data_IF_558354163194
#
_entry.id   IF_558354163194
#
_cell.length_a   1.000
_cell.length_b   1.000
_cell.length_c   1.000
_cell.angle_alpha   90.00
_cell.angle_beta   90.00
_cell.angle_gamma   90.00
#
_symmetry.space_group_name_H-M   'P 1'
#
loop_
_entity.id
_entity.type
_entity.pdbx_description
1 polymer ?
#
# COMPACT_ATOMS: atom_id res chain seq x y z
N UNK A 1 41.96 4.63 -36.10
CA UNK A 1 40.59 4.32 -35.57
C UNK A 1 39.76 2.83 -35.88
N UNK A 2 39.65 2.15 -34.54
CA UNK A 2 39.12 1.06 -34.62
C UNK A 2 38.85 0.21 -33.09
N UNK A 3 40.16 0.44 -32.41
CA UNK A 3 40.29 -0.67 -31.26
C UNK A 3 39.96 -0.18 -30.07
N UNK A 4 39.99 0.83 -29.57
CA UNK A 4 39.13 0.53 -28.05
C UNK A 4 38.12 1.32 -28.03
N UNK A 5 37.69 2.08 -28.71
CA UNK A 5 35.81 2.35 -28.80
C UNK A 5 34.89 1.35 -28.34
N UNK A 6 35.53 0.21 -28.05
CA UNK A 6 34.91 -0.94 -27.45
C UNK A 6 34.67 -1.26 -26.01
N UNK A 7 35.47 0.18 -24.93
CA UNK A 7 34.92 -0.07 -23.48
C UNK A 7 33.79 0.64 -22.91
N UNK A 8 33.11 1.34 -23.71
CA UNK A 8 32.00 2.22 -23.67
C UNK A 8 30.77 1.51 -23.18
N UNK A 9 30.56 0.27 -23.31
CA UNK A 9 29.54 -0.86 -23.59
C UNK A 9 29.08 -2.08 -22.32
N UNK A 10 30.21 -1.51 -21.43
CA UNK A 10 30.29 -2.70 -20.03
C UNK A 10 29.02 -1.92 -19.00
N UNK A 11 28.34 -2.39 -18.44
CA UNK A 11 27.75 -2.49 -17.09
C UNK A 11 27.88 -1.13 -16.10
N UNK A 12 26.71 -0.28 -16.31
CA UNK A 12 26.28 0.12 -15.39
C UNK A 12 24.56 0.07 -15.71
N UNK A 13 24.01 -1.26 -16.03
CA UNK A 13 22.52 -1.76 -16.18
C UNK A 13 22.70 -1.09 -14.36
N UNK A 14 21.81 0.54 -14.31
CA UNK A 14 20.80 1.07 -13.71
C UNK A 14 20.14 0.35 -13.37
N UNK A 15 20.06 -0.16 -12.26
CA UNK A 15 19.33 -0.79 -11.48
C UNK A 15 18.15 0.16 -10.58
N UNK A 16 17.40 0.75 -11.26
CA UNK A 16 16.23 1.75 -11.02
C UNK A 16 15.10 0.60 -10.12
N UNK A 17 16.03 -0.12 -8.66
CA UNK A 17 15.20 -0.68 -7.50
C UNK A 17 13.69 0.21 -7.30
N UNK A 18 12.95 0.74 -8.20
CA UNK A 18 11.89 1.10 -7.95
C UNK A 18 11.40 0.39 -6.82
N UNK A 19 11.18 0.43 -5.72
CA UNK A 19 10.44 -0.06 -4.45
C UNK A 19 9.08 -0.15 -5.03
N UNK A 20 9.05 -1.39 -5.45
CA UNK A 20 7.91 -2.27 -5.55
C UNK A 20 6.99 -2.17 -3.97
N UNK A 21 6.05 -1.09 -3.86
CA UNK A 21 5.03 -1.31 -2.57
C UNK A 21 4.11 -3.07 -3.02
N UNK A 22 4.21 -3.79 -2.35
CA UNK A 22 3.58 -4.96 -2.43
C UNK A 22 2.07 -4.91 -2.67
N UNK A 23 1.53 -5.56 -3.78
CA UNK A 23 0.24 -5.04 -4.12
C UNK A 23 -0.62 -5.47 -2.86
N UNK A 24 -0.71 -6.16 -1.95
CA UNK A 24 -1.76 -6.55 -1.34
C UNK A 24 -0.94 -6.97 0.01
N UNK A 25 -1.32 -6.54 1.12
CA UNK A 25 -1.05 -6.90 2.46
C UNK A 25 -2.23 -7.83 3.52
N UNK A 26 -2.07 -8.78 3.87
CA UNK A 26 -3.12 -9.40 5.01
C UNK A 26 -2.44 -8.98 6.48
N UNK A 27 -3.75 -8.91 7.07
CA UNK A 27 -3.61 -9.05 8.43
C UNK A 27 -4.54 -10.23 8.70
N UNK A 28 -4.07 -11.05 9.78
CA UNK A 28 -4.70 -12.27 10.53
C UNK A 28 -5.14 -11.56 12.01
N UNK A 29 -6.23 -12.36 12.70
CA UNK A 29 -6.42 -12.19 14.03
C UNK A 29 -8.34 -12.64 14.19
N UNK A 30 -9.50 -12.05 13.96
CA UNK A 30 -10.54 -12.33 13.72
C UNK A 30 -10.80 -12.75 12.28
N UNK A 31 -10.51 -13.54 11.97
CA UNK A 31 -10.14 -13.54 10.57
C UNK A 31 -9.34 -12.94 9.48
N UNK A 32 -8.99 -13.10 8.50
CA UNK A 32 -8.12 -12.26 7.20
C UNK A 32 -8.90 -10.88 6.75
N UNK A 33 -8.08 -10.09 6.66
CA UNK A 33 -8.62 -9.34 6.22
C UNK A 33 -7.31 -8.42 5.47
N UNK A 34 -7.99 -8.04 3.99
CA UNK A 34 -6.66 -8.06 2.96
C UNK A 34 -6.93 -6.78 2.40
N UNK A 35 -5.99 -5.90 2.60
CA UNK A 35 -5.62 -4.94 2.22
C UNK A 35 -4.68 -4.59 1.13
N UNK A 36 -5.46 -4.28 -0.27
CA UNK A 36 -5.31 -3.73 -1.97
C UNK A 36 -4.75 -2.42 -1.92
N UNK A 37 -3.69 -2.28 -1.76
CA UNK A 37 -3.09 -1.28 -2.48
C UNK A 37 -2.81 -0.42 -3.39
N UNK A 38 -2.68 -1.23 -4.51
CA UNK A 38 -3.45 -0.61 -5.73
C UNK A 38 -5.02 -0.08 -6.21
N UNK A 39 -5.90 -0.67 -5.18
CA UNK A 39 -7.18 -0.49 -5.62
C UNK A 39 -6.94 1.48 -4.05
N UNK A 40 -6.31 1.44 -3.29
CA UNK A 40 -6.01 2.98 -2.43
C UNK A 40 -5.55 3.78 -3.43
N UNK A 41 -4.38 3.19 -3.34
CA UNK A 41 -3.71 4.09 -4.23
C UNK A 41 -4.09 4.88 -5.95
N UNK A 42 -5.52 4.14 -6.32
CA UNK A 42 -5.69 4.59 -7.53
C UNK A 42 -6.82 5.33 -7.08
N UNK A 43 -7.52 5.90 -6.23
CA UNK A 43 -8.62 5.95 -5.45
C UNK A 43 -8.03 7.60 -4.25
N UNK A 44 -6.55 7.65 -3.91
CA UNK A 44 -6.23 8.72 -2.67
C UNK A 44 -4.55 8.71 -3.11
N UNK A 45 -4.54 9.59 -2.28
CA UNK A 45 -2.98 10.55 -2.45
C UNK A 45 -2.37 9.32 -1.64
N UNK A 46 -0.81 9.13 -1.83
CA UNK A 46 0.24 8.45 -1.05
C UNK A 46 0.32 8.63 0.37
N UNK A 47 -0.12 10.18 0.43
CA UNK A 47 -0.08 11.00 1.91
C UNK A 47 -0.82 10.66 2.84
N UNK A 48 -2.08 9.86 2.63
CA UNK A 48 -3.60 9.90 3.37
C UNK A 48 -3.36 8.68 3.92
N UNK A 49 -2.17 8.01 3.62
CA UNK A 49 -1.77 7.07 5.01
C UNK A 49 0.22 6.81 5.11
N UNK A 50 0.83 7.84 4.22
CA UNK A 50 2.38 7.56 4.25
C UNK A 50 2.60 9.16 4.62
N UNK A 51 2.29 9.09 5.80
CA UNK A 51 2.97 10.80 6.58
C UNK A 51 4.21 10.96 6.20
N UNK A 52 4.86 10.56 6.11
CA UNK A 52 6.37 10.58 5.89
C UNK A 52 7.19 9.98 4.64
N UNK A 53 8.22 10.45 4.39
CA UNK A 53 8.80 10.45 3.09
C UNK A 53 10.38 9.54 3.10
N UNK A 54 10.67 8.62 2.79
CA UNK A 54 9.85 7.55 1.96
C UNK A 54 9.03 6.65 2.42
N UNK A 55 7.90 6.94 2.00
CA UNK A 55 6.72 5.65 2.52
C UNK A 55 7.34 4.64 3.37
N UNK A 56 7.15 4.11 4.43
CA UNK A 56 7.31 2.98 5.54
C UNK A 56 6.15 1.83 5.60
N UNK A 57 6.91 0.72 5.76
CA UNK A 57 5.61 -0.10 6.17
C UNK A 57 4.87 0.78 7.17
N UNK A 58 3.44 0.41 7.53
CA UNK A 58 2.69 0.73 8.37
C UNK A 58 2.66 -0.26 9.34
N UNK A 59 3.36 -0.30 10.78
CA UNK A 59 2.97 -1.18 11.55
C UNK A 59 1.38 -1.42 12.39
N UNK A 60 0.81 -2.61 11.99
CA UNK A 60 -0.49 -2.71 12.40
C UNK A 60 -0.06 -3.81 13.63
N UNK A 61 -0.16 -3.65 14.66
CA UNK A 61 0.35 -4.80 15.99
C UNK A 61 -1.13 -5.04 16.65
N UNK A 62 -2.16 -4.26 16.83
CA UNK A 62 -3.26 -4.25 17.45
C UNK A 62 -4.51 -4.28 16.81
N UNK A 63 -5.39 -4.48 17.11
CA UNK A 63 -6.91 -4.30 16.92
C UNK A 63 -7.25 -2.39 16.45
N UNK A 64 -6.95 -1.86 17.75
CA UNK A 64 -7.04 -0.59 17.56
C UNK A 64 -6.28 0.23 16.66
N UNK A 65 -5.35 -0.14 16.47
CA UNK A 65 -4.24 0.69 14.93
C UNK A 65 -5.24 0.65 14.11
N UNK A 66 -5.43 -0.99 13.39
CA UNK A 66 -6.01 -1.16 12.37
C UNK A 66 -7.61 -0.53 12.78
N UNK A 67 -8.16 -0.77 13.12
CA UNK A 67 -9.35 0.44 13.31
C UNK A 67 -9.15 1.12 12.98
N UNK A 68 -7.98 2.50 14.17
CA UNK A 68 -8.14 3.98 13.73
C UNK A 68 -7.87 4.26 12.00
N UNK A 69 -6.83 3.73 11.53
CA UNK A 69 -6.14 3.38 10.37
C UNK A 69 -7.63 2.77 9.18
N UNK A 70 -7.86 2.04 9.15
CA UNK A 70 -9.10 1.38 8.15
C UNK A 70 -9.86 1.88 8.41
N UNK A 71 -10.90 1.32 9.56
CA UNK A 71 -12.28 1.50 9.79
C UNK A 71 -12.94 3.02 9.85
N UNK A 72 -12.12 3.96 10.87
CA UNK A 72 -12.75 5.43 10.92
C UNK A 72 -12.02 5.79 9.45
N UNK A 73 -11.55 5.31 8.99
CA UNK A 73 -11.64 6.31 7.24
C UNK A 73 -12.51 5.92 6.35
N UNK A 74 -12.90 4.50 6.38
CA UNK A 74 -13.94 4.28 6.07
C UNK A 74 -15.30 4.55 6.11
N UNK A 75 -15.21 4.82 7.90
CA UNK A 75 -16.50 5.73 8.05
C UNK A 75 -16.91 6.65 7.94
N UNK A 76 -15.80 7.70 7.69
CA UNK A 76 -15.44 8.81 7.13
C UNK A 76 -15.82 8.75 5.59
N UNK A 77 -15.57 8.32 4.79
CA UNK A 77 -15.84 7.89 3.41
C UNK A 77 -17.48 7.84 3.36
N UNK A 78 -17.93 6.69 4.43
CA UNK A 78 -19.35 6.02 4.21
C UNK A 78 -20.30 8.08 4.25
N UNK A 79 -19.53 8.53 5.62
CA UNK A 79 -20.69 10.15 5.70
C UNK A 79 -20.51 10.65 4.44
N UNK A 80 -19.14 10.69 3.47
CA UNK A 80 -19.38 11.63 2.23
C UNK A 80 -20.02 10.82 1.08
N UNK A 81 -20.88 9.55 1.45
CA UNK A 81 -21.60 8.70 0.48
C UNK A 81 -20.81 7.83 -0.20
N UNK A 82 -19.68 7.23 -0.01
CA UNK A 82 -19.02 6.11 -0.63
C UNK A 82 -19.38 4.93 0.50
N UNK A 83 -20.44 4.22 -0.41
CA UNK A 83 -21.00 2.99 0.45
C UNK A 83 -20.29 1.75 0.04
N UNK A 84 -19.21 2.08 -1.20
CA UNK A 84 -18.10 0.96 -1.20
C UNK A 84 -17.66 0.46 -0.07
N UNK A 85 -17.05 1.74 0.83
CA UNK A 85 -15.76 2.01 1.81
C UNK A 85 -16.49 0.62 2.45
N UNK A 86 -15.78 -0.29 3.20
CA UNK A 86 -16.38 -1.24 4.53
C UNK A 86 -16.24 -0.88 5.54
N UNK A 87 -17.30 -1.07 6.03
CA UNK A 87 -17.62 -0.65 7.84
C UNK A 87 -17.98 -1.60 8.82
N UNK A 88 -18.55 -2.91 8.24
CA UNK A 88 -18.83 -3.85 9.25
C UNK A 88 -17.89 -4.84 9.46
N UNK A 89 -17.93 -6.09 10.38
CA UNK A 89 -16.98 -6.31 10.58
C UNK A 89 -16.51 -7.51 9.70
N UNK A 90 -17.33 -8.03 8.93
CA UNK A 90 -17.15 -9.31 7.87
C UNK A 90 -17.03 -8.88 6.47
N UNK A 91 -17.23 -7.55 6.01
CA UNK A 91 -17.02 -7.04 4.64
C UNK A 91 -15.30 -7.00 4.70
N UNK A 92 -14.48 -6.46 6.08
CA UNK A 92 -13.08 -7.16 5.88
C UNK A 92 -12.36 -8.01 6.78
N UNK A 93 -13.41 -8.90 7.72
CA UNK A 93 -12.63 -9.91 8.44
C UNK A 93 -13.32 -11.17 7.57
N UNK A 94 -12.60 -11.78 6.38
CA UNK A 94 -12.93 -12.57 5.82
C UNK A 94 -12.74 -13.93 6.75
N UNK A 95 -13.41 -15.15 6.59
CA UNK A 95 -13.30 -16.16 7.42
C UNK A 95 -12.49 -17.32 6.39
#
# INVERSE_FOLDING_TARGET
MKTRLLFTLLFVALCTTSALAAESYQYTGKGTVTFNHKMHGEKMDCSSCHTTQPPQKIAITNKQQGHALCLDCHKSEQKKGNTAAPKSCNQCHKK
#
